data_IF_268096551601
#
_entry.id   IF_268096551601
#
_cell.length_a   1.000
_cell.length_b   1.000
_cell.length_c   1.000
_cell.angle_alpha   90.00
_cell.angle_beta   90.00
_cell.angle_gamma   90.00
#
_symmetry.space_group_name_H-M   'P 1'
#
loop_
_entity.id
_entity.type
_entity.pdbx_description
1 polymer ?
#
# COMPACT_ATOMS: atom_id res chain seq x y z
N UNK A 1 -26.56 -9.40 12.03
CA UNK A 1 -27.67 -9.51 11.10
C UNK A 1 -26.72 -8.81 9.47
N UNK A 2 -26.96 -8.79 8.51
CA UNK A 2 -25.96 -8.12 7.51
C UNK A 2 -26.69 -6.32 8.01
N UNK A 3 -25.08 -5.65 7.24
CA UNK A 3 -25.95 -4.49 7.50
C UNK A 3 -26.08 -3.38 6.07
N UNK A 4 -25.08 -4.09 5.21
CA UNK A 4 -24.66 -3.74 3.75
C UNK A 4 -24.77 -5.10 2.89
N UNK A 5 -25.32 -5.22 1.73
CA UNK A 5 -24.91 -5.87 1.08
C UNK A 5 -23.95 -5.35 0.07
N UNK A 6 -22.80 -7.05 -0.23
CA UNK A 6 -21.42 -6.63 -1.20
C UNK A 6 -22.00 -7.27 -2.58
N UNK A 7 -20.93 -6.60 -3.39
CA UNK A 7 -21.17 -7.75 -4.78
C UNK A 7 -20.24 -8.66 -4.50
N UNK A 8 -21.01 -9.92 -5.12
CA UNK A 8 -20.16 -11.19 -5.67
C UNK A 8 -19.84 -11.19 -6.71
N UNK A 9 -18.08 -11.04 -7.04
CA UNK A 9 -17.38 -11.13 -8.00
C UNK A 9 -17.36 -12.40 -8.79
N UNK A 10 -17.01 -12.81 -10.13
CA UNK A 10 -16.99 -13.65 -10.86
C UNK A 10 -16.15 -14.71 -10.42
N UNK A 11 -14.97 -14.51 -10.00
CA UNK A 11 -14.11 -15.56 -8.78
C UNK A 11 -14.94 -16.38 -8.09
N UNK A 12 -15.44 -15.21 -7.34
CA UNK A 12 -16.28 -15.56 -6.14
C UNK A 12 -17.42 -16.55 -6.50
N UNK A 13 -18.01 -16.88 -7.05
CA UNK A 13 -19.01 -17.47 -7.77
C UNK A 13 -18.58 -18.49 -8.56
N UNK A 14 -17.12 -18.45 -9.41
CA UNK A 14 -17.34 -19.86 -10.06
C UNK A 14 -16.36 -20.61 -9.12
N UNK A 15 -15.16 -19.99 -8.43
CA UNK A 15 -13.95 -20.61 -6.95
C UNK A 15 -14.77 -20.94 -6.31
N UNK A 16 -15.53 -20.31 -5.63
CA UNK A 16 -16.62 -20.38 -4.34
C UNK A 16 -18.18 -21.27 -3.94
N UNK A 17 -18.40 -21.10 -5.54
CA UNK A 17 -20.20 -21.02 -5.37
C UNK A 17 -20.98 -19.96 -4.57
N UNK A 18 -19.87 -19.00 -4.65
CA UNK A 18 -21.12 -17.58 -3.72
C UNK A 18 -22.03 -17.15 -4.31
N UNK A 19 -23.01 -16.73 -4.01
CA UNK A 19 -24.30 -16.49 -4.47
C UNK A 19 -24.33 -15.04 -3.42
N UNK A 20 -23.92 -14.85 -2.49
CA UNK A 20 -24.31 -14.38 -1.02
C UNK A 20 -23.03 -13.65 -0.87
N UNK A 21 -22.86 -12.20 -0.75
CA UNK A 21 -22.31 -11.89 0.59
C UNK A 21 -22.78 -10.50 0.74
N UNK A 22 -22.38 -9.91 2.57
CA UNK A 22 -22.57 -8.99 3.38
C UNK A 22 -21.54 -8.84 4.10
N UNK A 23 -21.56 -7.43 4.99
CA UNK A 23 -21.15 -6.90 5.87
C UNK A 23 -21.78 -5.90 7.02
N UNK A 24 -21.56 -6.89 8.39
CA UNK A 24 -22.16 -6.61 9.46
C UNK A 24 -21.13 -6.44 10.82
N UNK A 25 -21.36 -5.75 11.76
CA UNK A 25 -20.53 -5.83 12.95
C UNK A 25 -18.96 -6.17 12.87
N UNK A 26 -18.68 -5.18 11.80
CA UNK A 26 -17.34 -5.69 11.62
C UNK A 26 -17.06 -7.11 10.84
N UNK A 27 -17.84 -7.65 10.40
CA UNK A 27 -17.67 -9.03 10.02
C UNK A 27 -18.27 -9.26 8.34
N UNK A 28 -17.43 -9.88 7.27
CA UNK A 28 -18.13 -10.36 6.29
C UNK A 28 -18.66 -11.56 6.87
N UNK A 29 -19.97 -11.91 5.78
CA UNK A 29 -20.73 -13.16 5.84
C UNK A 29 -20.63 -13.30 4.24
N UNK A 30 -20.40 -14.14 3.90
CA UNK A 30 -20.60 -15.06 2.40
C UNK A 30 -21.33 -16.40 2.55
N UNK A 31 -22.00 -16.66 1.43
CA UNK A 31 -22.00 -18.61 1.55
C UNK A 31 -20.79 -19.14 0.51
N UNK A 32 -20.09 -20.16 0.80
CA UNK A 32 -19.18 -20.49 0.18
C UNK A 32 -19.41 -22.16 0.37
N UNK A 33 -19.59 -22.82 -1.21
CA UNK A 33 -20.13 -24.26 -1.50
C UNK A 33 -21.44 -24.60 -0.37
N UNK A 34 -21.92 -23.39 0.27
CA UNK A 34 -23.02 -23.67 0.43
C UNK A 34 -22.99 -23.54 2.35
N UNK A 35 -21.77 -23.39 2.47
CA UNK A 35 -21.40 -22.89 3.96
C UNK A 35 -21.59 -21.20 4.38
N UNK A 36 -22.05 -21.21 5.66
CA UNK A 36 -21.92 -20.00 6.24
C UNK A 36 -20.17 -19.41 6.35
N UNK A 37 -19.71 -18.95 5.68
CA UNK A 37 -17.96 -17.86 5.85
C UNK A 37 -18.44 -16.74 6.70
N UNK A 38 -18.02 -16.74 8.07
CA UNK A 38 -17.87 -15.46 8.76
C UNK A 38 -16.39 -14.57 8.62
N UNK A 39 -16.13 -13.67 8.08
CA UNK A 39 -14.55 -13.81 7.96
C UNK A 39 -14.63 -12.08 8.35
N UNK A 40 -13.50 -11.74 8.32
CA UNK A 40 -12.28 -11.00 8.25
C UNK A 40 -11.03 -10.91 7.88
N UNK A 41 -10.27 -9.95 7.44
CA UNK A 41 -9.09 -9.42 7.05
C UNK A 41 -8.11 -8.36 7.93
N UNK A 42 -7.16 -8.26 8.12
CA UNK A 42 -6.49 -7.08 8.64
C UNK A 42 -5.16 -6.96 7.76
N UNK A 43 -4.93 -5.49 7.57
CA UNK A 43 -3.74 -5.02 6.95
C UNK A 43 -2.98 -4.06 7.64
N UNK A 44 -2.00 -4.02 7.62
CA UNK A 44 -0.85 -2.79 8.52
C UNK A 44 0.39 -3.36 7.70
N UNK A 45 1.54 -2.23 7.22
CA UNK A 45 2.61 -2.33 6.54
C UNK A 45 3.38 -3.76 6.71
N UNK A 46 4.27 -4.40 5.93
CA UNK A 46 4.37 -5.84 6.51
C UNK A 46 4.01 -6.74 7.43
N UNK A 47 2.06 -6.46 7.44
CA UNK A 47 1.17 -7.28 8.17
C UNK A 47 0.46 -7.61 7.59
N UNK A 48 -0.21 -8.81 7.36
CA UNK A 48 -1.81 -9.59 7.01
C UNK A 48 -2.31 -10.53 8.21
N UNK A 49 -3.15 -10.14 8.32
CA UNK A 49 -4.14 -11.25 9.46
C UNK A 49 -5.51 -11.40 8.34
N UNK A 50 -6.21 -12.94 8.95
CA UNK A 50 -7.17 -13.39 8.23
C UNK A 50 -7.88 -14.13 9.27
N UNK A 51 -8.99 -14.31 10.04
CA UNK A 51 -9.78 -14.78 10.29
C UNK A 51 -11.08 -15.13 9.81
N UNK A 52 -11.33 -16.42 9.71
CA UNK A 52 -12.66 -17.39 9.11
C UNK A 52 -13.17 -18.27 9.88
N UNK A 53 -14.51 -17.76 9.80
CA UNK A 53 -15.59 -19.10 10.70
C UNK A 53 -16.67 -19.84 10.30
N UNK A 54 -16.35 -20.89 9.86
CA UNK A 54 -17.52 -22.09 9.40
C UNK A 54 -18.26 -22.37 10.02
N UNK A 55 -19.26 -22.15 10.97
CA UNK A 55 -20.12 -22.57 12.00
C UNK A 55 -20.93 -23.95 11.84
N UNK A 56 -21.30 -24.06 10.68
CA UNK A 56 -21.98 -25.57 10.33
C UNK A 56 -20.66 -26.60 10.57
N UNK A 57 -19.23 -26.62 10.43
CA UNK A 57 -18.31 -27.61 10.36
C UNK A 57 -17.57 -26.92 12.14
N UNK A 58 -17.82 -26.40 12.91
CA UNK A 58 -17.45 -25.90 13.83
C UNK A 58 -16.36 -25.53 13.49
N UNK A 59 -15.64 -24.79 12.48
CA UNK A 59 -14.17 -24.05 12.60
C UNK A 59 -14.01 -22.90 12.54
N UNK A 60 -12.99 -22.87 13.18
CA UNK A 60 -12.36 -21.48 13.29
C UNK A 60 -10.26 -21.89 13.19
N UNK A 61 -10.43 -20.91 11.89
CA UNK A 61 -9.28 -20.22 11.08
C UNK A 61 -8.40 -19.18 11.34
N UNK A 62 -7.24 -19.10 12.36
CA UNK A 62 -7.14 -17.47 12.12
C UNK A 62 -5.29 -17.81 11.38
N UNK A 63 -4.83 -16.62 10.54
CA UNK A 63 -3.82 -16.70 10.19
C UNK A 63 -3.15 -15.37 10.43
N UNK A 64 -2.17 -15.62 11.14
CA UNK A 64 -1.17 -13.98 10.90
C UNK A 64 0.21 -14.22 9.96
N UNK A 65 0.77 -12.91 9.59
CA UNK A 65 1.48 -13.34 8.38
C UNK A 65 2.56 -12.37 8.62
N UNK A 66 3.76 -12.17 8.25
CA UNK A 66 4.68 -11.23 8.50
C UNK A 66 5.04 -10.67 7.45
N UNK A 67 4.34 -10.78 5.93
CA UNK A 67 4.69 -10.28 4.82
C UNK A 67 3.15 -9.82 4.15
N UNK A 68 3.61 -8.83 3.50
CA UNK A 68 2.64 -7.84 2.73
C UNK A 68 1.82 -8.33 1.62
N UNK A 69 2.06 -9.67 1.41
CA UNK A 69 1.01 -10.04 -0.13
C UNK A 69 -0.28 -10.17 0.29
N UNK A 70 -1.30 -9.62 0.06
CA UNK A 70 -2.66 -10.70 0.51
C UNK A 70 -3.17 -11.48 -0.41
N UNK A 71 -2.63 -11.48 -1.45
CA UNK A 71 -2.67 -12.98 -2.68
C UNK A 71 -2.11 -14.44 -1.78
N UNK A 72 -1.14 -14.09 -1.19
CA UNK A 72 -0.59 -15.25 -0.67
C UNK A 72 -0.87 -15.82 0.44
N UNK A 73 -1.55 -14.53 1.61
CA UNK A 73 -2.52 -14.60 2.37
C UNK A 73 -3.59 -15.50 2.72
N UNK A 74 -4.40 -15.18 1.18
CA UNK A 74 -5.98 -15.68 0.87
C UNK A 74 -5.51 -16.81 0.30
N UNK A 75 -4.48 -17.37 -0.64
CA UNK A 75 -4.27 -18.23 -1.44
C UNK A 75 -3.83 -19.67 0.20
N UNK A 76 -3.20 -19.11 1.26
CA UNK A 76 -3.15 -19.96 2.47
C UNK A 76 -4.50 -20.16 3.14
N UNK A 77 -4.94 -18.96 3.39
CA UNK A 77 -6.66 -19.32 4.14
C UNK A 77 -7.29 -20.15 3.46
N UNK A 78 -7.69 -20.11 1.57
CA UNK A 78 -8.21 -21.26 0.94
C UNK A 78 -8.12 -21.98 1.44
N UNK A 79 -7.04 -22.92 0.96
CA UNK A 79 -6.25 -24.06 1.07
C UNK A 79 -6.38 -24.87 2.77
N UNK A 80 -6.47 -24.39 3.65
CA UNK A 80 -6.57 -24.29 5.07
C UNK A 80 -8.23 -24.85 5.49
N UNK A 81 -8.78 -24.09 4.70
CA UNK A 81 -10.07 -23.84 5.39
C UNK A 81 -11.14 -25.04 4.30
N UNK A 82 -10.71 -24.98 2.47
CA UNK A 82 -11.27 -26.15 2.06
C UNK A 82 -10.82 -27.32 2.21
N UNK A 83 -9.76 -27.37 2.60
CA UNK A 83 -9.24 -28.97 3.32
C UNK A 83 -10.51 -29.47 4.44
N UNK A 84 -11.00 -28.61 4.97
CA UNK A 84 -12.11 -29.42 5.88
C UNK A 84 -13.44 -29.63 4.92
N UNK A 85 -13.44 -29.05 3.76
CA UNK A 85 -15.15 -28.77 3.00
C UNK A 85 -14.93 -30.01 1.95
N UNK A 86 -16.24 -30.61 2.13
CA UNK A 86 -16.16 -32.10 1.07
C UNK A 86 -16.49 -31.53 -0.50
N UNK A 87 -15.49 -30.98 -0.87
CA UNK A 87 -15.64 -30.09 -2.26
C UNK A 87 -14.28 -30.84 -3.08
N UNK A 88 -13.87 -30.30 -4.11
CA UNK A 88 -12.80 -31.13 -4.89
C UNK A 88 -11.82 -29.20 -4.40
N UNK A 89 -10.99 -30.07 -4.06
CA UNK A 89 -9.70 -29.10 -3.89
C UNK A 89 -8.74 -28.36 -4.70
N UNK A 90 -8.67 -27.12 -4.86
CA UNK A 90 -7.85 -26.39 -5.44
C UNK A 90 -6.94 -25.87 -4.90
N UNK A 91 -5.78 -26.13 -6.19
CA UNK A 91 -4.42 -25.20 -5.55
C UNK A 91 -4.74 -23.99 -5.96
N UNK A 92 -4.61 -23.33 -4.53
CA UNK A 92 -4.97 -22.29 -4.33
C UNK A 92 -3.72 -21.66 -4.69
N UNK A 93 -2.40 -22.15 -4.06
CA UNK A 93 -1.45 -21.87 -4.13
C UNK A 93 -1.14 -21.72 -5.92
N UNK A 94 -1.11 -22.44 -6.49
CA UNK A 94 -0.41 -22.67 -7.49
C UNK A 94 -1.02 -21.56 -8.31
N UNK A 95 -2.52 -22.01 -8.58
CA UNK A 95 -3.17 -20.91 -9.44
C UNK A 95 -3.23 -18.78 -9.10
N UNK A 96 -2.16 -18.85 -7.78
CA UNK A 96 -1.93 -17.31 -7.65
C UNK A 96 -0.81 -17.31 -8.08
N UNK A 97 0.40 -18.34 -8.41
CA UNK A 97 1.46 -17.92 -8.76
C UNK A 97 1.58 -17.63 -10.25
N UNK A 98 0.76 -18.83 -11.13
CA UNK A 98 -0.21 -18.82 -12.50
C UNK A 98 -0.23 -16.79 -12.69
N UNK A 99 -1.60 -17.05 -11.69
CA UNK A 99 -1.88 -15.49 -11.77
C UNK A 99 -0.82 -13.84 -12.26
N UNK A 100 -0.42 -14.01 -11.16
CA UNK A 100 1.26 -13.78 -10.58
C UNK A 100 2.18 -13.39 -11.68
N UNK A 101 1.98 -14.28 -12.41
CA UNK A 101 3.50 -14.66 -13.34
C UNK A 101 2.87 -13.87 -14.37
N UNK A 102 1.61 -14.55 -15.04
CA UNK A 102 0.87 -13.78 -16.03
C UNK A 102 0.91 -12.02 -16.20
N UNK A 103 0.65 -11.91 -15.03
CA UNK A 103 0.04 -10.25 -14.84
C UNK A 103 1.61 -8.96 -15.12
N UNK A 104 2.66 -10.02 -14.21
CA UNK A 104 4.40 -9.94 -14.65
C UNK A 104 4.39 -9.88 -16.38
N UNK A 105 4.61 -11.01 -17.06
CA UNK A 105 4.14 -10.93 -18.17
C UNK A 105 4.04 -9.88 -19.19
N UNK A 106 2.63 -10.00 -18.38
CA UNK A 106 1.83 -8.78 -19.50
C UNK A 106 2.44 -7.45 -19.06
N UNK A 107 2.74 -6.60 -18.06
CA UNK A 107 3.44 -5.55 -17.53
C UNK A 107 4.67 -5.30 -18.04
N UNK A 108 5.75 -6.48 -18.80
CA UNK A 108 6.94 -6.55 -19.38
C UNK A 108 6.18 -6.29 -20.87
N UNK A 109 5.39 -6.47 -20.94
CA UNK A 109 5.29 -6.58 -22.18
C UNK A 109 4.70 -5.50 -22.72
N UNK A 110 4.04 -4.39 -21.57
CA UNK A 110 3.53 -3.16 -21.92
C UNK A 110 5.15 -2.36 -22.03
N UNK A 111 5.03 -1.05 -22.69
CA UNK A 111 6.26 -0.71 -22.70
C UNK A 111 6.01 0.54 -21.63
N UNK A 112 6.98 0.58 -20.84
CA UNK A 112 7.11 1.23 -19.98
C UNK A 112 7.62 2.59 -20.51
N UNK A 113 6.84 3.32 -21.06
CA UNK A 113 6.91 4.53 -21.92
C UNK A 113 7.03 5.42 -20.64
N UNK A 114 6.72 5.43 -19.47
CA UNK A 114 6.91 6.62 -18.75
C UNK A 114 7.39 6.58 -17.33
N UNK A 115 7.66 5.42 -17.26
CA UNK A 115 8.88 5.35 -15.56
C UNK A 115 10.35 5.95 -15.88
N UNK A 116 10.84 5.64 -16.85
CA UNK A 116 12.39 5.66 -17.47
C UNK A 116 12.42 7.37 -18.06
N UNK A 117 11.37 7.83 -18.23
CA UNK A 117 11.82 9.41 -18.97
C UNK A 117 12.47 10.45 -17.56
N UNK A 118 11.72 9.99 -16.61
CA UNK A 118 11.96 11.25 -15.56
C UNK A 118 13.04 11.42 -14.81
N UNK A 119 14.41 10.25 -15.28
CA UNK A 119 15.82 10.30 -14.11
C UNK A 119 16.61 11.03 -15.29
N UNK A 120 16.21 11.34 -16.24
CA UNK A 120 16.90 12.48 -17.51
C UNK A 120 16.54 13.48 -18.02
N UNK A 121 15.83 14.14 -17.21
CA UNK A 121 15.27 15.37 -17.55
C UNK A 121 16.00 16.49 -16.92
N UNK A 122 17.60 16.81 -17.95
CA UNK A 122 18.66 17.83 -17.09
C UNK A 122 17.39 19.03 -17.32
N UNK A 123 17.52 19.61 -16.43
CA UNK A 123 16.55 20.77 -16.16
C UNK A 123 16.83 21.74 -16.50
N UNK A 124 16.38 22.77 -17.45
CA UNK A 124 16.66 24.14 -17.65
C UNK A 124 15.52 24.70 -16.23
N UNK A 125 15.91 25.54 -15.50
CA UNK A 125 16.05 26.46 -14.55
C UNK A 125 15.19 25.58 -13.19
N UNK A 126 15.39 24.60 -12.12
CA UNK A 126 15.47 24.22 -11.46
C UNK A 126 16.39 25.17 -10.27
N UNK A 127 15.26 25.81 -9.05
CA UNK A 127 15.65 26.36 -8.44
C UNK A 127 16.89 25.53 -7.62
N UNK A 128 17.84 26.17 -7.07
CA UNK A 128 19.22 25.05 -6.55
C UNK A 128 18.87 24.54 -5.26
N UNK A 129 18.95 23.04 -5.74
CA UNK A 129 18.34 22.24 -4.57
C UNK A 129 18.18 22.67 -3.13
N UNK A 130 19.55 23.48 -2.75
CA UNK A 130 20.03 23.99 -1.60
C UNK A 130 18.78 24.90 -0.75
N UNK A 131 17.61 25.18 -1.72
CA UNK A 131 16.52 26.16 -0.99
C UNK A 131 15.80 25.12 -0.42
N UNK A 132 15.76 23.77 -1.09
CA UNK A 132 14.77 23.01 -0.06
C UNK A 132 15.23 22.29 1.33
N UNK A 133 17.07 22.61 1.29
CA UNK A 133 17.59 22.00 2.70
C UNK A 133 16.89 22.72 3.97
N UNK A 134 16.88 21.97 5.08
CA UNK A 134 16.67 22.44 6.35
C UNK A 134 15.75 21.29 6.85
N UNK A 135 15.35 21.90 8.04
CA UNK A 135 14.52 21.33 9.26
C UNK A 135 13.11 22.12 8.80
N UNK A 136 12.25 20.44 9.47
CA UNK A 136 11.09 20.85 8.63
C UNK A 136 10.49 20.02 9.87
N UNK A 137 9.14 21.09 10.74
CA UNK A 137 8.52 19.86 11.84
C UNK A 137 6.86 19.82 11.68
N UNK A 138 6.53 18.70 12.09
CA UNK A 138 5.37 18.55 12.22
C UNK A 138 4.89 18.53 13.80
N UNK A 139 3.72 18.97 14.29
CA UNK A 139 3.33 19.05 15.64
C UNK A 139 2.93 17.30 16.34
N UNK A 140 2.62 16.63 15.27
CA UNK A 140 2.51 15.21 15.94
C UNK A 140 3.41 14.22 15.39
N UNK A 141 3.59 14.25 14.10
CA UNK A 141 5.05 13.43 13.37
C UNK A 141 6.02 13.98 13.87
N UNK A 142 6.92 15.17 14.13
CA UNK A 142 7.91 15.59 14.61
C UNK A 142 8.72 15.91 13.24
N UNK A 143 9.78 15.87 13.54
CA UNK A 143 11.20 16.54 12.84
C UNK A 143 11.64 15.62 11.33
N UNK A 144 11.37 16.36 10.79
CA UNK A 144 12.32 15.78 9.19
C UNK A 144 13.33 16.72 8.65
N UNK A 145 14.45 15.89 8.48
CA UNK A 145 15.42 16.57 7.82
C UNK A 145 15.30 16.44 5.96
N UNK A 146 15.48 17.67 5.46
CA UNK A 146 15.63 17.46 4.26
C UNK A 146 16.96 18.32 3.99
N UNK A 147 17.88 17.15 3.43
CA UNK A 147 19.46 17.12 3.67
C UNK A 147 19.71 16.98 1.89
N UNK A 148 20.66 18.00 1.30
CA UNK A 148 21.52 17.61 0.54
C UNK A 148 23.08 17.05 0.20
N UNK A 149 22.61 15.47 -0.07
CA UNK A 149 23.56 14.53 -0.55
C UNK A 149 24.09 14.17 -1.84
N UNK A 150 25.16 14.31 -1.69
CA UNK A 150 25.57 13.85 -3.25
C UNK A 150 25.03 14.66 -4.71
N UNK A 151 24.40 15.62 -4.60
CA UNK A 151 23.30 16.08 -5.63
C UNK A 151 21.84 15.92 -5.31
N UNK A 152 21.74 15.65 -4.90
CA UNK A 152 19.96 14.86 -4.50
C UNK A 152 19.67 15.00 -3.08
N UNK A 153 18.40 15.34 -3.01
CA UNK A 153 17.70 15.35 -2.00
C UNK A 153 17.34 14.31 -0.80
N UNK A 154 17.64 14.75 0.22
CA UNK A 154 17.58 13.29 1.05
C UNK A 154 16.51 13.67 2.05
N UNK A 155 15.27 12.59 2.35
CA UNK A 155 14.48 13.25 3.44
C UNK A 155 14.61 12.06 4.23
N UNK A 156 14.36 12.52 5.68
CA UNK A 156 14.92 11.78 6.88
C UNK A 156 13.88 11.99 7.93
N UNK A 157 12.95 11.60 8.25
CA UNK A 157 12.21 11.07 10.01
C UNK A 157 12.88 11.16 10.79
N UNK A 158 13.30 11.97 11.88
CA UNK A 158 13.67 11.93 13.26
C UNK A 158 13.16 10.74 14.01
N UNK A 159 11.63 10.58 14.38
CA UNK A 159 10.67 9.96 14.69
C UNK A 159 10.44 8.78 15.05
N UNK A 160 10.94 8.24 13.20
CA UNK A 160 10.45 7.37 12.11
C UNK A 160 11.39 7.34 11.68
N UNK A 161 12.61 6.39 12.16
CA UNK A 161 14.10 6.19 10.97
C UNK A 161 13.84 5.77 9.60
N UNK A 162 12.92 4.68 9.64
CA UNK A 162 12.52 3.94 8.58
C UNK A 162 12.25 4.68 6.99
N UNK A 163 11.26 5.73 7.28
CA UNK A 163 10.91 7.21 6.60
C UNK A 163 12.32 7.86 6.29
N UNK A 164 13.57 7.47 5.58
CA UNK A 164 14.73 7.82 5.15
C UNK A 164 14.91 7.28 3.85
N UNK A 165 14.80 8.39 2.58
CA UNK A 165 14.54 8.18 0.90
C UNK A 165 15.27 8.92 0.37
N UNK A 166 16.18 8.70 -0.67
CA UNK A 166 16.48 9.88 -1.72
C UNK A 166 15.15 10.46 -2.53
N UNK A 167 14.94 11.96 -3.13
CA UNK A 167 14.15 12.26 -3.54
C UNK A 167 14.47 12.73 -4.73
N UNK A 168 13.96 12.24 -5.98
CA UNK A 168 13.99 12.51 -7.07
C UNK A 168 12.99 13.71 -7.74
N UNK A 169 13.50 14.90 -8.70
CA UNK A 169 13.01 15.65 -9.14
C UNK A 169 11.61 15.52 -9.96
N UNK A 170 10.43 15.91 -9.88
CA UNK A 170 9.23 15.86 -10.68
C UNK A 170 8.75 16.48 -11.51
N UNK A 171 7.94 18.28 -11.07
CA UNK A 171 7.72 19.06 -11.42
C UNK A 171 8.25 20.00 -10.83
N UNK A 172 8.37 20.97 -11.17
CA UNK A 172 8.10 22.13 -10.07
C UNK A 172 8.85 22.59 -8.94
N UNK A 173 8.24 22.42 -7.51
CA UNK A 173 8.72 22.34 -6.35
C UNK A 173 7.82 21.14 -5.88
N UNK A 174 7.70 20.38 -6.58
CA UNK A 174 7.49 18.63 -6.24
C UNK A 174 8.29 17.63 -6.95
N UNK A 175 8.57 16.98 -5.66
CA UNK A 175 9.34 15.85 -5.96
C UNK A 175 8.97 14.50 -5.45
N UNK A 176 9.58 13.36 -6.08
CA UNK A 176 8.86 12.09 -5.01
C UNK A 176 9.75 11.53 -4.69
N UNK A 177 9.73 10.86 -3.26
CA UNK A 177 10.77 10.64 -2.19
C UNK A 177 10.32 9.03 -2.39
N UNK A 178 11.59 8.28 -2.68
CA UNK A 178 11.43 6.29 -2.45
C UNK A 178 12.30 6.21 -1.27
N UNK A 179 11.52 5.41 -0.66
CA UNK A 179 11.79 4.67 0.94
C UNK A 179 12.70 3.57 0.59
N UNK A 180 14.57 4.13 1.51
CA UNK A 180 15.10 3.07 1.62
C UNK A 180 14.59 1.83 1.43
N UNK A 181 13.70 1.65 3.10
CA UNK A 181 13.08 0.39 3.05
C UNK A 181 12.06 0.07 2.31
N UNK A 182 12.02 -0.61 1.70
CA UNK A 182 10.75 -1.03 0.61
C UNK A 182 9.73 -1.50 0.77
N UNK A 183 10.14 -2.27 2.44
CA UNK A 183 8.77 -2.78 3.30
C UNK A 183 7.62 -1.76 3.63
N UNK A 184 8.27 -0.60 3.35
CA UNK A 184 7.46 0.54 3.74
C UNK A 184 5.94 0.88 2.81
N UNK A 185 6.12 0.19 1.92
CA UNK A 185 5.04 0.52 0.29
C UNK A 185 4.48 1.71 0.44
N UNK A 186 5.07 2.61 0.54
CA UNK A 186 4.42 3.94 0.84
C UNK A 186 5.21 5.40 0.28
N UNK A 187 5.90 5.23 -1.30
CA UNK A 187 6.23 6.07 -2.07
C UNK A 187 5.78 7.85 -2.25
N UNK A 188 5.68 8.53 -1.77
CA UNK A 188 5.34 9.75 -1.36
C UNK A 188 5.93 10.71 -2.38
N UNK A 189 4.86 11.86 -2.87
CA UNK A 189 4.89 13.14 -3.72
C UNK A 189 5.22 14.11 -2.79
N UNK A 190 6.15 15.17 -2.48
CA UNK A 190 6.21 16.18 -1.27
C UNK A 190 6.42 17.31 -2.49
N UNK A 191 5.82 17.85 -2.33
CA UNK A 191 5.56 19.66 -2.56
C UNK A 191 6.18 20.74 -1.84
N UNK A 192 7.09 20.81 -1.99
CA UNK A 192 7.32 22.00 -1.10
C UNK A 192 6.36 23.50 -1.45
N UNK A 193 5.89 23.77 -0.69
CA UNK A 193 5.37 25.16 -0.50
C UNK A 193 6.61 26.82 -0.73
N UNK A 194 5.89 27.58 -1.14
CA UNK A 194 6.63 28.66 -1.50
C UNK A 194 5.77 30.07 -0.49
N UNK A 195 6.21 31.01 0.18
CA UNK A 195 5.62 32.06 0.61
C UNK A 195 5.85 33.05 -0.82
N UNK A 196 5.23 33.86 -0.78
CA UNK A 196 5.46 35.16 -1.30
C UNK A 196 6.10 35.74 -1.97
N UNK A 197 7.80 35.76 -1.16
CA UNK A 197 8.87 36.13 -1.76
C UNK A 197 9.93 34.93 -2.34
N UNK A 198 9.01 33.83 -2.61
CA UNK A 198 9.89 32.72 -3.40
C UNK A 198 10.66 32.05 -1.95
N UNK A 199 10.99 32.07 -0.79
CA UNK A 199 11.37 31.27 0.21
C UNK A 199 10.02 30.12 0.28
N UNK A 200 11.14 28.88 0.92
CA UNK A 200 10.39 27.79 1.43
C UNK A 200 9.89 27.85 2.78
N UNK A 201 8.68 27.33 2.90
CA UNK A 201 8.14 27.91 4.37
C UNK A 201 7.54 26.57 4.74
N UNK A 202 7.03 25.41 3.68
CA UNK A 202 6.65 23.98 4.32
C UNK A 202 6.80 23.27 3.31
N UNK A 203 6.05 21.57 3.70
CA UNK A 203 6.38 20.70 2.83
C UNK A 203 4.55 20.36 2.76
N UNK A 204 3.98 20.08 2.47
CA UNK A 204 3.08 18.75 2.06
C UNK A 204 3.13 17.45 1.73
N UNK A 205 2.42 16.78 1.83
CA UNK A 205 3.19 15.36 1.05
C UNK A 205 1.43 14.82 0.81
N UNK A 206 1.53 13.71 -0.17
CA UNK A 206 0.41 12.78 -0.89
C UNK A 206 1.24 11.66 -1.29
N UNK A 207 0.56 10.65 -1.13
CA UNK A 207 0.60 9.26 -1.51
C UNK A 207 0.40 8.82 -2.82
N UNK A 208 1.60 8.07 -3.50
CA UNK A 208 1.47 7.48 -4.66
C UNK A 208 0.22 6.47 -5.04
N UNK A 209 0.21 5.66 -4.20
CA UNK A 209 -0.55 4.70 -4.17
C UNK A 209 -1.75 4.80 -3.21
N UNK A 210 -2.18 3.61 -3.46
CA UNK A 210 -3.93 3.13 -2.67
C UNK A 210 -3.14 2.67 -0.94
N UNK A 211 -1.75 3.15 -0.31
CA UNK A 211 -1.16 2.36 0.96
C UNK A 211 -1.92 3.08 2.04
N UNK A 212 -1.79 2.26 3.03
CA UNK A 212 -2.24 2.71 4.34
C UNK A 212 -1.65 4.40 5.20
N UNK A 213 -0.82 4.66 4.49
CA UNK A 213 -0.49 6.13 5.07
C UNK A 213 -0.75 7.23 4.67
N UNK A 214 -1.36 8.23 5.64
CA UNK A 214 -2.61 9.66 5.34
C UNK A 214 -1.32 10.53 5.46
N UNK A 215 -0.38 10.65 4.60
CA UNK A 215 0.99 11.86 4.61
C UNK A 215 -0.35 13.17 4.50
N UNK A 216 -1.31 13.54 3.91
CA UNK A 216 -1.81 14.50 3.61
C UNK A 216 -2.37 14.99 5.17
N UNK A 217 -2.52 14.18 5.97
CA UNK A 217 -2.53 15.03 7.37
C UNK A 217 -1.10 15.61 8.04
N UNK A 218 -0.30 15.91 8.01
CA UNK A 218 1.06 16.24 8.00
C UNK A 218 0.58 17.88 7.65
N UNK A 219 1.30 18.40 8.58
CA UNK A 219 1.38 19.94 8.75
C UNK A 219 3.07 20.67 8.27
N UNK A 220 4.04 20.10 7.62
CA UNK A 220 4.92 20.03 8.04
C UNK A 220 5.41 21.85 7.59
N UNK A 221 6.16 22.70 8.39
CA UNK A 221 6.97 23.75 8.52
C UNK A 221 8.26 23.28 8.53
N UNK A 222 8.66 24.53 7.74
CA UNK A 222 9.98 24.56 7.91
C UNK A 222 10.56 25.59 9.11
N UNK A 223 11.45 24.96 9.62
CA UNK A 223 12.03 25.79 11.12
C UNK A 223 13.23 26.83 10.55
N UNK A 224 12.97 28.10 10.87
CA UNK A 224 13.83 29.09 10.55
C UNK A 224 15.36 28.68 11.47
#
# INVERSE_FOLDING_TARGET
KPQVMLGVSERDYEKNRTHFKAYGLGWRLADVHGFKEVSHTGSISGWRSYVVLIPELKLGVVLLTNGSSSSARSSVMNTIVRSFMPVEQVDWIQMVLDETEAAQQKEELEPIEETLADTDRESGDAPGLAVFAGLYRDPWFGDINIDLENGHLVFSAVKSPKFKGVMSHHDGNRFVVRWTDRTLEADAYVLFEMDRSGRVNGISMTKMDDGDYDFEDLNLKKVD
#
